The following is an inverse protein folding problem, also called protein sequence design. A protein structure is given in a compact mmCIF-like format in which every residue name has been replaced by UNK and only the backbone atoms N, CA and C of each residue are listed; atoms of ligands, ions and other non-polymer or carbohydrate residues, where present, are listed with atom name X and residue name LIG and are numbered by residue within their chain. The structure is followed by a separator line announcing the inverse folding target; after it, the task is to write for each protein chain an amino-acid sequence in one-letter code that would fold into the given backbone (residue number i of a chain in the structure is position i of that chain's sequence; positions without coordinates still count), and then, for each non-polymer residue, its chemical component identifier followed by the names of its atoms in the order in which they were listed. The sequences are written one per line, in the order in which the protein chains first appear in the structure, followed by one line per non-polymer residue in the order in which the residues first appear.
data_IF_046367762323
#
_entry.id   IF_046367762323
#
_cell.length_a   1.000
_cell.length_b   1.000
_cell.length_c   1.000
_cell.angle_alpha   90.00
_cell.angle_beta   90.00
_cell.angle_gamma   90.00
#
_symmetry.space_group_name_H-M   'P 1'
#
loop_
_entity.id
_entity.type
_entity.pdbx_description
1 polymer ?
#
# COMPACT_ATOMS: atom_id res chain seq x y z
N UNK A 1 3.64 -18.65 -18.17
CA UNK A 1 3.18 -18.74 -16.95
C UNK A 1 2.31 -17.86 -16.62
N UNK A 2 1.03 -17.35 -16.36
CA UNK A 2 0.63 -16.25 -15.75
C UNK A 2 0.25 -16.45 -14.28
N UNK A 3 0.64 -15.81 -13.25
CA UNK A 3 0.31 -15.97 -11.87
C UNK A 3 0.18 -14.74 -11.03
N UNK A 4 -1.07 -14.59 -10.85
CA UNK A 4 -1.90 -13.53 -10.12
C UNK A 4 -2.46 -13.85 -8.97
N UNK A 5 -1.93 -12.96 -7.78
CA UNK A 5 -2.57 -13.16 -6.17
C UNK A 5 -3.50 -11.98 -6.46
N UNK A 6 -4.83 -11.99 -5.88
CA UNK A 6 -5.80 -11.14 -6.04
C UNK A 6 -6.17 -10.67 -4.26
N UNK A 7 -6.23 -9.73 -3.68
CA UNK A 7 -6.52 -9.08 -2.44
C UNK A 7 -7.37 -8.33 -2.71
N UNK A 8 -8.97 -8.79 -2.09
CA UNK A 8 -10.34 -7.42 -1.94
C UNK A 8 -10.28 -7.27 -0.39
N UNK A 9 -9.61 -6.44 -0.10
CA UNK A 9 -9.76 -6.16 1.81
C UNK A 9 -10.39 -5.20 2.29
N UNK A 10 -11.48 -5.00 2.83
CA UNK A 10 -12.21 -4.28 4.23
C UNK A 10 -11.67 -4.32 5.09
N UNK A 11 -11.26 -2.93 5.66
CA UNK A 11 -10.67 -2.58 7.00
C UNK A 11 -11.64 -1.53 7.47
N UNK A 12 -11.62 -1.00 9.05
CA UNK A 12 -12.46 0.04 9.14
C UNK A 12 -11.29 1.41 9.55
N UNK A 13 -11.48 2.36 9.90
CA UNK A 13 -10.88 3.22 10.24
C UNK A 13 -11.55 4.68 9.89
N UNK A 14 -10.92 5.82 10.72
CA UNK A 14 -11.39 7.18 10.65
C UNK A 14 -10.48 7.77 9.72
N UNK A 15 -11.25 9.08 8.99
CA UNK A 15 -10.89 9.92 8.40
C UNK A 15 -9.33 10.35 8.05
N UNK A 16 -9.08 9.48 6.93
CA UNK A 16 -7.90 8.56 6.63
C UNK A 16 -6.80 9.44 5.63
N UNK A 17 -7.61 10.93 4.70
CA UNK A 17 -7.23 11.34 4.23
C UNK A 17 -7.19 12.61 3.60
N UNK A 18 -6.82 13.67 4.43
CA UNK A 18 -7.35 15.15 3.80
C UNK A 18 -6.83 15.56 2.42
N UNK A 19 -7.66 16.53 1.48
CA UNK A 19 -7.62 17.09 0.81
C UNK A 19 -6.49 18.54 0.96
N UNK A 20 -6.07 19.35 -0.27
CA UNK A 20 -5.17 20.84 0.13
C UNK A 20 -6.38 21.52 1.25
N UNK A 21 -7.55 21.04 1.26
CA UNK A 21 -8.63 22.05 1.79
C UNK A 21 -8.36 23.06 1.52
N UNK A 22 -9.15 24.45 2.03
CA UNK A 22 -9.19 26.38 1.91
C UNK A 22 -9.02 26.55 3.01
N UNK A 23 -7.78 27.45 3.60
CA UNK A 23 -8.27 28.31 4.98
C UNK A 23 -8.04 27.39 5.98
N UNK A 24 -9.05 27.40 7.09
CA UNK A 24 -8.75 26.89 8.33
C UNK A 24 -9.89 25.76 8.10
N UNK A 25 -10.23 25.04 6.79
CA UNK A 25 -10.95 23.86 6.44
C UNK A 25 -10.26 22.48 5.76
N UNK A 26 -10.25 21.42 6.96
CA UNK A 26 -9.82 20.85 6.04
C UNK A 26 -10.56 19.46 6.20
N UNK A 27 -10.32 19.41 4.57
CA UNK A 27 -11.52 18.49 3.74
C UNK A 27 -11.14 16.91 3.74
N UNK A 28 -11.36 16.12 3.78
CA UNK A 28 -10.91 14.50 3.25
C UNK A 28 -11.36 14.67 1.95
N UNK A 29 -10.46 14.00 1.30
CA UNK A 29 -10.36 13.27 0.12
C UNK A 29 -11.97 12.31 -0.35
N UNK A 30 -12.51 12.77 -1.26
CA UNK A 30 -13.88 12.81 -1.55
C UNK A 30 -14.03 12.21 -2.93
N UNK A 31 -15.33 10.93 -3.65
CA UNK A 31 -15.35 10.98 -4.71
C UNK A 31 -17.14 10.39 -5.13
N UNK A 32 -17.15 11.10 -6.08
CA UNK A 32 -19.11 11.33 -6.23
C UNK A 32 -19.03 9.20 -6.81
N UNK A 33 -19.99 9.07 -6.52
CA UNK A 33 -20.53 7.51 -6.93
C UNK A 33 -21.29 7.64 -8.13
N UNK A 34 -21.95 6.70 -8.68
CA UNK A 34 -23.29 6.48 -9.41
C UNK A 34 -24.43 7.12 -9.17
N UNK A 35 -24.59 6.68 -7.74
CA UNK A 35 -25.90 7.76 -7.01
C UNK A 35 -25.89 8.96 -6.49
N UNK A 36 -25.00 9.52 -7.06
CA UNK A 36 -25.05 11.37 -6.58
C UNK A 36 -24.25 11.16 -5.27
N UNK A 37 -24.24 10.27 -4.17
CA UNK A 37 -23.55 10.45 -2.91
C UNK A 37 -21.48 10.81 -2.88
N UNK A 38 -21.48 11.51 -2.09
CA UNK A 38 -20.12 11.43 -1.52
C UNK A 38 -19.23 10.40 -0.85
N UNK A 39 -18.58 9.94 -0.94
CA UNK A 39 -17.73 8.63 -0.58
C UNK A 39 -16.23 9.44 0.12
N UNK A 40 -15.57 9.04 1.15
CA UNK A 40 -14.33 9.18 1.35
C UNK A 40 -13.40 8.27 0.55
N UNK A 41 -12.20 8.55 0.32
CA UNK A 41 -11.50 8.17 -0.51
C UNK A 41 -9.84 7.99 -0.34
N UNK A 42 -9.56 7.10 0.62
CA UNK A 42 -7.80 7.09 0.96
C UNK A 42 -7.58 6.97 -0.81
N UNK A 43 -6.08 7.43 -1.20
CA UNK A 43 -5.39 7.64 -2.36
C UNK A 43 -4.89 6.30 -2.36
N UNK A 44 -4.58 5.61 -3.71
CA UNK A 44 -3.78 4.31 -3.71
C UNK A 44 -2.18 4.69 -3.02
N UNK A 45 -1.65 6.12 -3.54
CA UNK A 45 -0.23 6.51 -3.16
C UNK A 45 -0.21 6.88 -1.46
N UNK A 46 -1.16 7.24 -0.97
CA UNK A 46 -1.39 7.46 0.68
C UNK A 46 -1.54 5.45 1.15
N UNK A 47 -2.18 4.48 0.65
CA UNK A 47 -2.06 3.48 0.89
C UNK A 47 -0.63 2.51 0.65
N UNK A 48 0.08 3.08 -0.45
CA UNK A 48 1.37 2.52 -0.79
C UNK A 48 2.61 3.09 -0.18
N UNK A 49 2.23 4.61 0.01
CA UNK A 49 3.37 5.33 1.57
C UNK A 49 2.90 4.24 2.75
N UNK A 50 1.48 4.07 3.18
CA UNK A 50 1.73 3.84 4.70
C UNK A 50 1.46 2.06 4.90
N UNK A 51 1.68 1.26 3.85
CA UNK A 51 1.93 -0.20 3.01
C UNK A 51 4.05 0.17 3.45
N UNK A 52 4.65 0.75 2.81
CA UNK A 52 5.83 0.66 2.67
C UNK A 52 6.60 1.51 4.26
N UNK A 53 6.34 2.59 4.77
CA UNK A 53 6.43 2.31 6.30
C UNK A 53 6.29 1.60 7.12
N UNK A 54 4.48 0.99 7.31
CA UNK A 54 4.48 -0.21 8.21
C UNK A 54 5.57 -1.59 8.33
N UNK A 55 5.72 -1.67 6.83
CA UNK A 55 6.66 -2.59 6.48
C UNK A 55 8.37 -1.97 7.09
N UNK A 56 8.47 -0.65 7.16
CA UNK A 56 9.91 -0.26 7.30
C UNK A 56 10.10 -0.53 8.85
N UNK A 57 8.87 0.25 9.36
CA UNK A 57 8.46 -0.02 11.26
C UNK A 57 8.69 -1.53 11.46
N UNK A 58 8.15 -2.50 10.98
CA UNK A 58 8.58 -4.10 11.44
C UNK A 58 9.18 -4.57 11.19
N UNK A 59 10.75 -4.12 10.28
CA UNK A 59 11.81 -4.47 9.91
C UNK A 59 11.56 -5.68 8.92
N UNK A 60 10.59 -5.58 8.18
CA UNK A 60 9.97 -6.52 7.19
C UNK A 60 10.87 -5.55 5.86
N UNK A 61 11.08 -5.25 5.45
CA UNK A 61 12.37 -4.62 4.86
C UNK A 61 12.44 -3.02 4.42
N UNK A 62 13.75 -2.62 4.27
CA UNK A 62 14.33 -1.58 4.08
C UNK A 62 13.46 -0.62 2.68
N UNK A 63 13.82 0.91 2.55
CA UNK A 63 13.57 1.79 1.80
C UNK A 63 14.76 2.12 1.45
N UNK A 64 14.35 2.84 0.14
CA UNK A 64 15.54 4.14 -0.36
C UNK A 64 16.27 5.26 -0.06
N UNK A 65 16.78 4.99 0.77
CA UNK A 65 17.31 6.43 1.75
C UNK A 65 17.67 7.22 0.64
N UNK A 66 17.99 8.65 1.07
CA UNK A 66 18.07 9.76 0.15
C UNK A 66 19.18 9.96 -0.38
N UNK A 67 20.35 8.59 0.01
CA UNK A 67 21.34 9.03 -0.73
C UNK A 67 21.64 7.70 -1.99
N UNK A 68 20.58 6.95 -1.72
CA UNK A 68 20.07 6.53 -3.33
C UNK A 68 19.14 6.66 -4.44
N UNK A 69 18.61 8.11 -4.15
CA UNK A 69 17.51 8.81 -4.79
C UNK A 69 18.11 10.40 -5.00
N UNK A 70 18.15 10.62 -6.29
CA UNK A 70 18.48 11.94 -7.47
C UNK A 70 17.35 12.75 -7.73
N UNK A 71 17.58 14.09 -8.53
CA UNK A 71 16.56 14.65 -8.60
C UNK A 71 16.83 14.67 -10.25
N UNK A 72 15.90 14.67 -11.03
CA UNK A 72 16.12 14.68 -12.42
C UNK A 72 14.97 15.67 -13.09
N UNK A 73 15.44 16.54 -13.71
CA UNK A 73 14.77 17.33 -14.29
C UNK A 73 15.33 18.57 -14.62
N UNK A 74 14.59 19.86 -14.79
CA UNK A 74 14.95 21.06 -15.30
C UNK A 74 14.20 22.46 -14.82
N UNK A 75 14.88 23.29 -14.19
CA UNK A 75 14.18 23.85 -13.25
C UNK A 75 13.34 23.71 -12.20
N UNK A 76 12.18 24.28 -11.99
CA UNK A 76 10.80 24.02 -10.97
C UNK A 76 10.31 22.70 -11.02
N UNK A 77 10.20 21.99 -12.77
CA UNK A 77 9.95 20.38 -12.74
C UNK A 77 10.84 19.43 -12.73
N UNK A 78 11.81 19.54 -11.40
CA UNK A 78 12.57 18.28 -10.62
C UNK A 78 11.36 17.10 -9.99
N UNK A 79 11.68 16.06 -10.52
CA UNK A 79 11.51 14.73 -10.16
C UNK A 79 12.78 13.93 -9.55
N UNK A 80 11.79 13.02 -8.57
CA UNK A 80 12.81 12.39 -7.61
C UNK A 80 12.59 11.02 -8.06
N UNK A 81 13.96 10.24 -8.36
CA UNK A 81 14.26 8.82 -8.93
C UNK A 81 15.26 8.30 -8.45
N UNK A 82 15.11 7.34 -8.72
CA UNK A 82 16.32 5.94 -7.88
C UNK A 82 18.02 6.53 -8.96
N UNK A 83 18.79 6.18 -7.87
CA UNK A 83 20.34 6.65 -8.74
C UNK A 83 20.18 5.36 -9.76
N UNK A 84 20.95 5.97 -10.95
CA UNK A 84 21.51 4.71 -11.78
C UNK A 84 21.90 3.64 -11.36
N UNK A 85 22.98 3.78 -10.80
CA UNK A 85 23.59 2.34 -10.38
C UNK A 85 22.82 1.81 -8.88
N UNK A 86 22.17 1.86 -8.74
CA UNK A 86 21.09 0.71 -8.46
C UNK A 86 20.38 0.10 -9.56
N UNK A 87 20.26 0.74 -10.59
CA UNK A 87 19.83 -0.34 -11.45
C UNK A 87 20.27 -0.90 -12.37
N UNK A 88 21.81 0.09 -12.51
CA UNK A 88 23.11 -1.29 -13.14
C UNK A 88 23.45 -2.28 -12.31
N UNK A 89 23.58 -2.26 -10.92
CA UNK A 89 23.96 -3.10 -9.94
C UNK A 89 22.97 -4.33 -9.89
N UNK A 90 21.38 -4.43 -10.40
CA UNK A 90 20.63 -4.93 -9.98
C UNK A 90 19.73 -4.53 -8.46
N UNK A 91 20.45 -3.97 -7.34
CA UNK A 91 20.40 -3.37 -6.16
C UNK A 91 18.74 -2.92 -6.35
N UNK A 92 18.21 -2.26 -7.13
CA UNK A 92 17.11 -1.60 -7.14
C UNK A 92 15.91 -2.58 -6.88
N UNK A 93 16.39 -4.06 -7.01
CA UNK A 93 15.36 -5.38 -6.98
C UNK A 93 15.37 -5.31 -5.46
N UNK A 94 16.17 -4.94 -4.51
CA UNK A 94 15.98 -4.97 -2.94
C UNK A 94 15.02 -4.82 -2.19
N UNK A 95 14.71 -3.21 -3.27
CA UNK A 95 14.46 -2.33 -2.16
C UNK A 95 12.71 -2.66 -2.83
N UNK A 96 11.57 -2.71 -1.92
CA UNK A 96 10.13 -3.57 -2.99
C UNK A 96 9.64 -2.23 -2.66
N UNK A 97 9.98 -1.22 -2.52
CA UNK A 97 9.12 0.22 -3.57
C UNK A 97 9.49 0.49 -4.87
N UNK A 98 10.52 0.07 -5.44
CA UNK A 98 10.76 -0.44 -6.52
C UNK A 98 10.44 -1.88 -6.91
N UNK A 99 10.80 -2.82 -6.65
CA UNK A 99 10.20 -4.05 -7.13
C UNK A 99 8.55 -3.91 -7.36
N UNK A 100 8.21 -4.11 -6.80
CA UNK A 100 6.54 -4.33 -6.33
C UNK A 100 5.64 -2.72 -6.83
N UNK A 101 6.43 -1.31 -6.55
CA UNK A 101 5.35 -0.06 -7.10
C UNK A 101 6.32 0.33 -8.71
N UNK A 102 6.70 -0.18 -9.15
CA UNK A 102 7.80 0.37 -10.24
C UNK A 102 8.17 1.84 -10.31
N UNK A 103 8.56 1.66 -11.35
CA UNK A 103 9.22 3.55 -10.92
C UNK A 103 10.16 3.69 -12.60
N UNK A 104 10.37 5.27 -12.72
CA UNK A 104 10.88 5.65 -13.98
C UNK A 104 12.42 6.65 -13.51
N UNK A 105 13.07 6.10 -14.61
CA UNK A 105 14.69 6.80 -14.61
C UNK A 105 15.30 7.13 -16.18
N UNK A 106 14.34 8.37 -15.56
CA UNK A 106 14.63 9.71 -16.97
C UNK A 106 16.18 9.89 -17.56
N UNK A 107 17.02 10.18 -16.46
CA UNK A 107 18.68 9.74 -16.88
C UNK A 107 19.57 8.78 -17.66
N UNK A 108 18.81 7.57 -18.54
CA UNK A 108 19.37 6.72 -18.77
C UNK A 108 18.76 7.16 -19.95
N UNK A 109 19.65 6.06 -21.50
CA UNK A 109 19.90 6.16 -22.60
C UNK A 109 19.70 4.72 -22.81
N UNK A 110 18.68 3.85 -23.89
CA UNK A 110 17.33 4.66 -23.67
C UNK A 110 16.60 4.88 -22.16
N UNK A 111 15.63 5.16 -22.08
CA UNK A 111 14.91 5.76 -20.25
C UNK A 111 14.31 4.48 -20.37
N UNK A 112 14.63 3.79 -19.38
CA UNK A 112 14.41 2.79 -18.18
C UNK A 112 13.17 2.91 -17.36
N UNK A 113 12.27 2.04 -17.39
CA UNK A 113 11.13 2.02 -16.65
C UNK A 113 10.80 0.64 -15.83
N UNK A 114 10.18 0.89 -15.02
CA UNK A 114 9.32 -0.60 -14.71
C UNK A 114 8.14 -0.58 -14.38
N UNK A 115 7.33 -1.03 -14.61
CA UNK A 115 5.74 -1.19 -14.58
C UNK A 115 5.57 -1.93 -13.20
N UNK A 116 4.42 -1.58 -12.45
CA UNK A 116 4.49 -1.70 -11.02
C UNK A 116 3.62 -3.37 -10.72
N UNK A 117 4.49 -4.67 -10.94
CA UNK A 117 3.65 -5.52 -10.65
C UNK A 117 2.59 -5.69 -9.48
N UNK A 118 2.81 -4.81 -8.17
CA UNK A 118 1.55 -4.75 -7.58
C UNK A 118 0.79 -3.28 -7.46
N UNK A 119 -0.25 -3.78 -7.97
CA UNK A 119 -1.65 -2.45 -8.22
C UNK A 119 -2.60 -2.49 -7.50
N UNK A 120 -2.38 -1.19 -6.35
CA UNK A 120 -3.21 -1.00 -5.39
C UNK A 120 -4.07 0.02 -5.80
N UNK A 121 -5.77 -0.78 -6.07
CA UNK A 121 -6.98 0.90 -6.02
C UNK A 121 -7.00 1.41 -4.96
N UNK A 122 -7.98 2.74 -4.94
CA UNK A 122 -8.27 3.47 -4.18
C UNK A 122 -8.99 2.67 -2.81
N UNK A 123 -8.77 3.04 -1.89
CA UNK A 123 -9.46 2.37 -0.62
C UNK A 123 -10.65 3.63 -0.82
N UNK A 124 -12.19 3.14 -0.45
CA UNK A 124 -13.17 3.72 -0.76
C UNK A 124 -14.11 3.27 0.36
N UNK A 125 -14.32 4.39 0.77
CA UNK A 125 -15.64 4.35 1.87
C UNK A 125 -16.99 3.46 1.45
N UNK A 126 -17.10 2.31 2.19
CA UNK A 126 -18.73 1.45 1.72
C UNK A 126 -19.66 2.12 2.01
N UNK A 127 -19.88 3.63 3.21
CA UNK A 127 -21.07 4.19 3.51
C UNK A 127 -20.84 5.45 3.08
N UNK A 128 -22.20 6.60 2.54
CA UNK A 128 -21.71 7.54 2.01
C UNK A 128 -21.25 8.74 2.74
N UNK A 129 -20.61 9.67 2.87
CA UNK A 129 -20.02 10.71 3.43
C UNK A 129 -21.06 11.61 4.15
N UNK A 130 -21.58 11.97 5.09
CA UNK A 130 -22.58 12.97 5.46
C UNK A 130 -22.19 13.92 5.99
N UNK A 131 -21.18 14.96 5.78
CA UNK A 131 -20.30 15.89 6.18
C UNK A 131 -20.61 16.47 7.30
N UNK A 132 -19.98 15.13 8.59
CA UNK A 132 -19.35 14.73 9.48
C UNK A 132 -18.63 16.19 9.95
N UNK A 133 -18.22 17.15 11.01
CA UNK A 133 -17.01 17.86 11.14
C UNK A 133 -17.18 18.62 12.50
N UNK A 134 -16.11 18.66 12.64
CA UNK A 134 -15.30 18.99 14.06
C UNK A 134 -15.35 20.28 14.29
N UNK A 135 -15.12 21.13 14.84
CA UNK A 135 -15.03 22.77 15.38
C UNK A 135 -14.01 22.18 16.13
N UNK A 136 -12.57 23.17 15.66
CA UNK A 136 -11.42 22.80 17.08
C UNK A 136 -10.39 23.87 16.60
N UNK A 137 -10.79 24.21 18.25
CA UNK A 137 -9.16 25.31 18.17
C UNK A 137 -8.34 25.35 19.33
N UNK A 138 -6.66 25.69 19.40
CA UNK A 138 -5.84 25.80 20.44
C UNK A 138 -6.24 26.53 21.42
N UNK A 139 -7.59 26.65 22.12
CA UNK A 139 -7.54 27.27 22.86
C UNK A 139 -6.65 27.04 24.69
N UNK A 140 -6.03 26.18 24.99
CA UNK A 140 -5.04 26.04 25.74
C UNK A 140 -3.64 27.15 25.47
N UNK A 141 -3.22 26.72 24.20
CA UNK A 141 -2.25 27.79 23.98
C UNK A 141 -2.63 29.37 24.11
N UNK A 142 -3.52 29.50 23.65
CA UNK A 142 -4.43 30.60 23.46
C UNK A 142 -4.89 31.67 24.83
N UNK A 143 -4.91 30.50 25.95
CA UNK A 143 -5.10 30.99 27.63
C UNK A 143 -3.93 31.43 28.13
N UNK A 144 -2.76 30.34 27.24
CA UNK A 144 -1.24 30.83 28.00
C UNK A 144 -0.73 32.63 27.66
N UNK A 145 -1.03 32.65 26.27
CA UNK A 145 -0.97 33.82 25.36
C UNK A 145 -1.80 34.96 26.30
N UNK A 146 -2.80 34.30 26.65
CA UNK A 146 -3.53 35.56 27.61
C UNK A 146 -3.18 36.04 28.99
N UNK A 147 -2.51 35.07 29.43
CA UNK A 147 -2.16 35.37 30.65
C UNK A 147 -0.36 36.45 30.89
N UNK A 148 -0.17 36.46 29.41
CA UNK A 148 1.55 37.62 29.16
C UNK A 148 1.02 38.27 28.54
N UNK A 149 0.14 38.51 27.78
CA UNK A 149 0.20 39.71 26.46
C UNK A 149 -1.34 39.84 26.18
N UNK A 150 -2.42 39.64 27.02
CA UNK A 150 -4.23 40.27 26.98
C UNK A 150 -4.72 39.67 26.54
N UNK A 151 -6.00 40.69 25.60
CA UNK A 151 -6.80 39.65 24.82
C UNK A 151 -6.14 38.57 23.23
N UNK A 152 -6.22 37.75 23.31
CA UNK A 152 -6.27 36.97 21.97
C UNK A 152 -7.20 35.61 21.59
N UNK A 153 -7.40 35.51 20.25
CA UNK A 153 -8.52 35.12 19.91
C UNK A 153 -7.35 33.81 19.08
N UNK A 154 -7.89 32.74 19.53
CA UNK A 154 -7.30 31.53 18.93
C UNK A 154 -7.87 31.22 17.68
N UNK A 155 -6.79 31.10 16.42
CA UNK A 155 -7.68 30.91 15.05
C UNK A 155 -8.89 28.97 15.47
N UNK A 156 -9.58 29.38 14.62
CA UNK A 156 -10.37 27.72 15.05
C UNK A 156 -10.50 27.68 13.25
N UNK A 157 -10.26 26.06 13.23
CA UNK A 157 -10.30 25.28 11.97
C UNK A 157 -11.72 24.37 12.17
N UNK A 158 -11.91 23.77 11.11
CA UNK A 158 -13.26 22.66 11.09
C UNK A 158 -12.42 21.36 10.12
N UNK A 159 -12.61 20.04 10.89
CA UNK A 159 -11.45 19.10 10.13
C UNK A 159 -12.62 18.14 9.96
N UNK A 160 -13.45 17.61 8.48
CA UNK A 160 -13.92 16.46 8.44
C UNK A 160 -13.64 15.17 9.26
N UNK A 161 -14.96 14.48 9.72
CA UNK A 161 -14.27 13.24 10.37
C UNK A 161 -15.09 12.54 9.64
N UNK A 162 -14.56 10.90 8.96
CA UNK A 162 -15.94 9.97 8.73
C UNK A 162 -15.15 8.23 9.06
N UNK A 163 -16.15 8.06 10.17
CA UNK A 163 -14.96 6.55 10.65
C UNK A 163 -16.34 5.89 9.86
N UNK A 164 -15.80 4.61 9.36
CA UNK A 164 -16.34 3.40 8.92
C UNK A 164 -15.14 2.28 8.19
N UNK A 165 -16.28 1.33 7.25
CA UNK A 165 -15.61 0.46 6.48
C UNK A 165 -15.17 1.13 5.63
N UNK A 166 -13.56 0.46 5.20
CA UNK A 166 -13.11 0.94 3.63
C UNK A 166 -13.00 -0.35 2.75
N UNK A 167 -12.84 -0.28 1.44
CA UNK A 167 -12.57 -1.42 0.77
C UNK A 167 -11.64 -0.21 -0.46
N UNK A 168 -10.85 -1.60 -0.52
CA UNK A 168 -9.32 -1.55 -1.67
C UNK A 168 -9.25 -3.34 -2.21
N UNK A 169 -8.92 -3.33 -3.52
CA UNK A 169 -8.00 -4.53 -4.04
C UNK A 169 -6.78 -4.45 -4.42
N UNK A 170 -6.08 -5.21 -4.06
CA UNK A 170 -4.42 -5.22 -4.59
C UNK A 170 -4.21 -6.78 -5.63
N UNK A 171 -3.86 -6.17 -6.92
CA UNK A 171 -3.60 -7.55 -7.38
C UNK A 171 -2.16 -7.39 -7.64
N UNK A 172 -1.28 -8.39 -7.80
CA UNK A 172 0.28 -8.20 -7.84
C UNK A 172 0.24 -9.89 -8.82
N UNK A 173 1.10 -9.10 -9.71
CA UNK A 173 1.61 -10.26 -11.08
C UNK A 173 2.99 -10.75 -10.47
N UNK A 174 2.92 -11.84 -9.63
CA UNK A 174 4.02 -12.64 -9.24
C UNK A 174 5.31 -12.93 -10.31
N UNK A 175 5.10 -13.12 -11.51
CA UNK A 175 5.80 -13.35 -12.55
C UNK A 175 6.82 -12.31 -12.80
N UNK A 176 6.51 -11.12 -12.72
CA UNK A 176 6.90 -9.61 -12.49
C UNK A 176 7.54 -9.57 -11.11
N UNK A 177 7.41 -9.85 -10.17
CA UNK A 177 7.98 -10.15 -9.09
C UNK A 177 9.36 -10.31 -9.16
N UNK A 178 10.24 -9.71 -8.51
CA UNK A 178 11.84 -9.97 -8.52
C UNK A 178 12.84 -9.69 -9.56
N UNK A 179 11.83 -9.62 -10.90
CA UNK A 179 12.81 -9.45 -12.23
C UNK A 179 12.66 -8.40 -13.18
N UNK A 180 13.93 -7.81 -13.21
CA UNK A 180 14.42 -6.50 -14.00
C UNK A 180 14.87 -6.22 -15.15
N UNK A 181 14.58 -5.77 -16.46
CA UNK A 181 14.88 -5.67 -17.62
C UNK A 181 16.41 -4.24 -17.46
N UNK A 182 17.00 -4.37 -18.01
CA UNK A 182 18.32 -2.96 -18.03
C UNK A 182 18.61 -3.01 -19.56
N UNK A 183 18.45 -1.83 -19.81
CA UNK A 183 18.86 -1.11 -21.47
C UNK A 183 19.81 -0.07 -21.04
N UNK A 184 20.91 -0.43 -21.81
CA UNK A 184 22.37 0.56 -21.58
C UNK A 184 22.51 0.73 -22.66
N UNK A 185 23.36 2.35 -23.21
CA UNK A 185 23.66 2.75 -24.41
C UNK A 185 25.38 2.61 -23.95
N UNK A 186 26.69 2.10 -24.20
CA UNK A 186 27.82 2.38 -24.39
C UNK A 186 28.10 3.72 -24.50
N UNK A 187 28.71 4.40 -24.35
CA UNK A 187 29.07 5.92 -24.29
C UNK A 187 28.10 6.73 -23.68
N UNK A 188 27.37 6.58 -23.22
CA UNK A 188 25.76 7.19 -22.51
C UNK A 188 26.52 7.78 -20.43
N UNK A 189 25.97 8.96 -20.70
CA UNK A 189 26.23 9.46 -18.86
C UNK A 189 25.02 8.95 -18.26
N UNK A 190 25.76 8.90 -17.15
CA UNK A 190 24.74 7.80 -16.24
C UNK A 190 25.06 9.31 -14.60
N UNK A 191 24.23 8.74 -13.95
CA UNK A 191 23.92 9.64 -12.43
C UNK A 191 24.12 8.68 -11.25
N UNK A 192 25.04 8.23 -10.65
CA UNK A 192 25.69 7.36 -9.87
C UNK A 192 25.05 8.38 -8.49
N UNK A 193 24.36 9.15 -8.43
CA UNK A 193 23.91 9.37 -6.88
C UNK A 193 24.70 10.19 -6.53
N UNK A 194 25.18 10.26 -5.27
CA UNK A 194 25.77 12.43 -5.17
C UNK A 194 26.82 11.80 -4.29
N UNK A 195 27.97 12.64 -4.42
CA UNK A 195 29.54 12.36 -3.68
C UNK A 195 29.05 13.08 -1.83
N UNK A 196 30.07 12.97 -1.25
CA UNK A 196 30.31 13.67 0.38
C UNK A 196 29.94 15.05 0.07
N UNK A 197 30.49 15.13 -0.76
CA UNK A 197 29.42 17.00 -0.63
C UNK A 197 28.34 17.39 -1.28
N UNK A 198 27.63 16.20 -1.79
CA UNK A 198 26.30 16.46 -2.47
C UNK A 198 26.00 16.98 -3.37
N UNK A 199 27.10 17.04 -4.27
CA UNK A 199 27.15 16.98 -5.88
C UNK A 199 27.25 15.42 -6.52
N UNK A 200 25.98 16.15 -7.74
CA UNK A 200 25.80 14.63 -8.04
C UNK A 200 27.21 13.98 -9.18
N UNK A 201 27.07 12.73 -9.35
CA UNK A 201 28.37 11.92 -9.92
C UNK A 201 27.40 11.65 -11.08
N UNK A 202 28.41 12.27 -12.15
CA UNK A 202 27.66 11.62 -13.30
C UNK A 202 28.97 11.25 -13.93
N UNK A 203 29.02 9.50 -14.57
CA UNK A 203 30.16 9.25 -15.40
C UNK A 203 29.32 8.53 -16.70
N UNK A 204 30.51 8.34 -17.47
CA UNK A 204 30.33 7.71 -18.96
C UNK A 204 30.40 6.08 -18.73
N UNK A 205 29.57 5.50 -19.42
CA UNK A 205 29.80 3.75 -19.42
C UNK A 205 30.88 3.54 -20.34
N UNK A 206 32.16 3.38 -20.11
CA UNK A 206 33.10 2.75 -21.15
C UNK A 206 32.36 1.44 -21.78
N UNK A 207 32.34 0.77 -21.05
CA UNK A 207 32.47 -1.21 -21.01
C UNK A 207 31.53 -1.89 -20.31
N UNK A 208 30.85 -2.85 -20.81
CA UNK A 208 30.29 -3.40 -20.16
C UNK A 208 30.52 -5.23 -20.29
N UNK A 209 31.09 -5.90 -19.24
CA UNK A 209 32.20 -7.05 -19.44
C UNK A 209 30.88 -8.02 -18.26
N UNK A 210 30.70 -9.32 -18.50
CA UNK A 210 30.17 -10.67 -18.10
C UNK A 210 31.43 -11.67 -17.88
N UNK A 211 31.90 -11.18 -16.26
CA UNK A 211 32.85 -12.40 -16.03
C UNK A 211 32.13 -13.06 -14.76
N UNK A 212 32.21 -14.20 -15.03
CA UNK A 212 31.57 -15.71 -13.82
C UNK A 212 30.20 -15.79 -13.72
N UNK A 213 29.65 -15.11 -14.40
CA UNK A 213 27.95 -15.02 -14.32
C UNK A 213 27.94 -13.47 -13.78
N UNK A 214 28.32 -12.59 -13.77
CA UNK A 214 28.16 -11.09 -13.01
C UNK A 214 28.53 -10.09 -13.76
N UNK A 215 27.27 -9.42 -13.64
CA UNK A 215 27.90 -8.16 -14.79
C UNK A 215 28.78 -7.15 -14.05
N UNK A 216 29.52 -6.44 -15.06
CA UNK A 216 30.53 -5.10 -14.31
C UNK A 216 30.53 -3.99 -15.48
N UNK A 217 30.24 -3.47 -14.70
CA UNK A 217 30.20 -1.64 -15.50
C UNK A 217 31.77 -0.93 -15.70
N UNK A 218 32.06 -0.62 -16.55
CA UNK A 218 33.35 0.27 -16.53
C UNK A 218 32.96 2.16 -16.79
N UNK A 219 32.33 2.71 -15.86
CA UNK A 219 32.57 3.80 -15.77
C UNK A 219 33.64 4.92 -16.16
N UNK A 220 33.75 5.82 -16.35
CA UNK A 220 35.06 6.87 -16.70
C UNK A 220 34.45 8.13 -16.39
N UNK A 221 35.26 8.99 -16.14
CA UNK A 221 35.00 10.53 -15.70
C UNK A 221 36.14 10.97 -15.61
N UNK A 222 36.58 12.06 -17.26
CA UNK A 222 37.91 12.25 -17.46
C UNK A 222 39.27 11.25 -17.17
N UNK A 223 39.88 11.20 -16.05
CA UNK A 223 41.23 10.25 -15.95
C UNK A 223 40.74 9.31 -15.03
N UNK A 224 39.51 9.17 -13.86
CA UNK A 224 39.05 8.37 -13.23
C UNK A 224 37.83 7.44 -13.67
N UNK A 225 38.44 6.20 -13.67
CA UNK A 225 37.51 4.70 -13.73
C UNK A 225 36.81 4.41 -12.24
N UNK A 226 35.61 3.90 -12.75
CA UNK A 226 34.74 3.39 -11.41
C UNK A 226 34.57 2.17 -12.06
N UNK A 227 34.87 0.89 -11.49
CA UNK A 227 33.87 -0.32 -11.10
C UNK A 227 32.44 -0.37 -10.90
N UNK A 228 31.50 -0.86 -11.42
CA UNK A 228 30.38 -1.26 -10.73
C UNK A 228 30.23 -2.75 -10.63
N UNK A 229 29.41 -3.80 -9.64
CA UNK A 229 29.35 -4.72 -10.33
C UNK A 229 28.09 -5.28 -9.84
N UNK A 230 27.61 -6.40 -10.45
CA UNK A 230 26.20 -6.55 -10.01
C UNK A 230 26.08 -7.38 -8.62
N UNK A 231 25.31 -6.90 -7.57
CA UNK A 231 24.67 -7.21 -6.36
C UNK A 231 24.77 -8.70 -6.49
N UNK A 232 25.32 -9.66 -4.82
CA UNK A 232 24.96 -10.85 -5.02
C UNK A 232 23.77 -11.66 -4.54
N UNK A 233 22.79 -10.55 -4.30
CA UNK A 233 21.64 -11.31 -4.07
C UNK A 233 20.77 -10.90 -5.32
N UNK A 234 21.48 -10.99 -6.14
CA UNK A 234 20.96 -10.70 -7.85
C UNK A 234 21.05 -11.88 -8.83
N UNK A 235 20.67 -12.52 -9.31
CA UNK A 235 21.13 -13.03 -10.95
C UNK A 235 20.89 -13.11 -11.71
N UNK A 236 21.88 -13.31 -12.47
CA UNK A 236 22.00 -12.60 -14.42
C UNK A 236 21.01 -13.65 -14.85
N UNK A 237 20.06 -13.25 -15.19
CA UNK A 237 18.72 -14.22 -16.41
C UNK A 237 19.51 -14.17 -17.94
N UNK A 238 19.79 -13.28 -18.39
CA UNK A 238 20.22 -12.89 -19.71
C UNK A 238 20.86 -11.87 -20.21
N UNK A 239 21.89 -11.64 -20.84
CA UNK A 239 22.40 -10.56 -20.89
C UNK A 239 22.94 -10.89 -22.47
N UNK A 240 22.43 -9.73 -23.91
CA UNK A 240 21.70 -9.32 -25.10
C UNK A 240 22.53 -8.00 -25.34
N UNK A 241 23.47 -8.35 -26.31
CA UNK A 241 24.13 -7.41 -27.21
C UNK A 241 22.47 -7.01 -28.05
N UNK A 242 21.82 -6.05 -27.81
CA UNK A 242 20.68 -5.63 -28.90
C UNK A 242 21.25 -5.21 -30.19
N UNK A 243 22.33 -4.11 -30.29
CA UNK A 243 23.61 -3.82 -31.26
C UNK A 243 24.67 -3.53 -31.08
N UNK A 244 25.57 -2.56 -31.95
CA UNK A 244 27.00 -2.70 -31.45
C UNK A 244 26.42 -1.28 -29.88
N UNK A 245 25.82 -0.84 -29.60
CA UNK A 245 25.85 0.03 -28.29
C UNK A 245 24.91 -0.09 -27.44
N UNK A 246 23.44 -1.10 -27.80
CA UNK A 246 22.77 -1.12 -26.81
C UNK A 246 23.03 -2.71 -26.53
N UNK A 247 23.03 -2.62 -24.72
CA UNK A 247 22.86 -3.72 -24.46
C UNK A 247 21.83 -4.27 -23.42
N UNK A 248 21.10 -5.48 -23.71
CA UNK A 248 20.03 -5.33 -22.86
C UNK A 248 20.49 -6.50 -21.67
N UNK A 249 19.99 -6.52 -20.22
CA UNK A 249 20.56 -7.32 -19.06
C UNK A 249 19.06 -7.32 -18.08
N UNK A 250 18.85 -8.42 -18.36
CA UNK A 250 18.03 -9.06 -17.36
C UNK A 250 18.26 -9.74 -16.09
N UNK A 251 17.38 -9.29 -14.99
CA UNK A 251 18.60 -9.25 -13.72
C UNK A 251 16.66 -10.14 -13.01
N UNK A 252 17.28 -11.25 -12.02
CA UNK A 252 16.12 -12.35 -11.17
C UNK A 252 17.12 -11.82 -9.86
N UNK A 253 16.02 -11.79 -8.70
CA UNK A 253 16.29 -12.11 -7.26
C UNK A 253 15.92 -13.17 -6.94
N UNK A 254 16.69 -14.05 -6.00
CA UNK A 254 16.83 -15.79 -6.03
C UNK A 254 15.37 -16.32 -6.00
N UNK A 255 15.09 -17.09 -5.88
CA UNK A 255 14.12 -17.92 -5.93
C UNK A 255 13.22 -17.94 -4.36
N UNK A 256 13.88 -18.11 -3.37
CA UNK A 256 13.96 -17.75 -1.63
C UNK A 256 13.70 -15.75 -1.53
N UNK A 257 14.40 -15.20 -2.28
CA UNK A 257 14.39 -13.28 -1.90
C UNK A 257 12.69 -13.80 -2.42
N UNK A 258 12.26 -13.83 -3.44
CA UNK A 258 10.90 -13.60 -4.37
C UNK A 258 9.75 -14.32 -3.37
N UNK A 259 9.93 -15.39 -2.89
CA UNK A 259 9.11 -16.11 -1.47
C UNK A 259 8.79 -15.04 -0.54
N UNK A 260 10.14 -14.75 0.27
CA UNK A 260 10.35 -13.76 1.51
C UNK A 260 9.30 -12.20 0.68
N UNK A 261 9.77 -11.85 -0.04
CA UNK A 261 9.12 -10.72 -0.97
C UNK A 261 7.83 -10.90 -0.70
N UNK A 262 6.86 -11.65 -0.87
CA UNK A 262 5.81 -11.87 -1.22
C UNK A 262 4.83 -12.16 0.26
N UNK A 263 5.81 -13.23 1.21
CA UNK A 263 5.60 -13.16 2.59
C UNK A 263 5.18 -11.96 3.43
N UNK A 264 6.40 -11.15 3.12
CA UNK A 264 6.68 -9.92 3.85
C UNK A 264 5.73 -8.95 3.25
N UNK A 265 4.81 -8.60 2.19
CA UNK A 265 4.16 -8.13 1.69
C UNK A 265 2.94 -8.20 2.46
N UNK A 266 2.45 -9.51 2.25
CA UNK A 266 0.82 -10.49 2.93
C UNK A 266 1.05 -9.44 4.37
N UNK A 267 2.56 -9.66 5.28
CA UNK A 267 2.23 -9.91 6.44
C UNK A 267 2.22 -7.88 6.94
N UNK A 268 2.99 -7.02 5.77
CA UNK A 268 2.70 -5.60 5.38
C UNK A 268 1.03 -5.22 5.65
N UNK A 269 0.31 -5.83 4.53
CA UNK A 269 -1.46 -5.91 4.52
C UNK A 269 -1.93 -6.58 6.07
N UNK A 270 -1.59 -7.50 6.09
CA UNK A 270 -2.34 -8.10 8.01
C UNK A 270 -1.89 -7.15 8.53
N UNK A 271 -0.73 -6.50 8.90
CA UNK A 271 -0.59 -5.34 10.08
C UNK A 271 -0.53 -3.87 9.38
N UNK A 272 -1.19 -3.74 7.88
CA UNK A 272 -0.92 -2.33 8.40
C UNK A 272 -1.48 -1.16 8.97
N UNK A 273 -0.90 -0.11 9.39
CA UNK A 273 -1.21 1.30 9.83
C UNK A 273 -0.93 2.35 8.84
N UNK A 274 -1.58 3.70 9.81
CA UNK A 274 -1.32 4.75 9.15
C UNK A 274 -1.15 5.55 9.96
N UNK A 275 0.16 6.92 10.25
CA UNK A 275 0.16 7.77 10.75
C UNK A 275 -0.63 8.91 9.94
N UNK A 276 -1.29 9.55 10.82
CA UNK A 276 -1.97 10.51 10.38
C UNK A 276 -2.14 12.05 11.40
N UNK A 277 -2.00 12.72 10.78
CA UNK A 277 -2.36 14.69 11.69
C UNK A 277 -1.91 13.48 13.25
N UNK A 278 -0.98 13.22 13.49
CA UNK A 278 -0.23 12.53 15.19
C UNK A 278 -1.47 11.40 15.53
N UNK A 279 -1.89 10.86 14.94
CA UNK A 279 -3.03 9.42 14.86
C UNK A 279 -2.43 8.13 14.40
N UNK A 280 -2.24 6.86 14.99
CA UNK A 280 -2.11 5.72 14.47
C UNK A 280 -3.44 5.02 13.91
N UNK A 281 -3.98 5.00 12.69
CA UNK A 281 -5.04 4.31 12.19
C UNK A 281 -4.67 3.06 12.23
N UNK A 282 -5.68 2.00 12.51
CA UNK A 282 -5.35 0.48 12.54
C UNK A 282 -6.05 -0.14 11.49
N UNK A 283 -5.33 -0.61 10.11
CA UNK A 283 -6.30 -0.50 8.83
C UNK A 283 -6.12 -2.37 8.55
N UNK A 284 -5.95 -2.77 9.46
CA UNK A 284 -5.51 -4.57 9.74
C UNK A 284 -6.66 -4.83 8.99
N UNK A 285 -6.96 -5.75 7.55
CA UNK A 285 -8.16 -5.95 7.47
C UNK A 285 -9.09 -6.84 8.05
N UNK A 286 -10.43 -6.48 8.09
CA UNK A 286 -11.61 -7.24 8.50
C UNK A 286 -12.09 -8.54 7.30
N UNK A 287 -12.25 -7.97 6.36
CA UNK A 287 -12.68 -8.91 5.70
C UNK A 287 -11.82 -9.14 4.45
N UNK A 288 -10.93 -10.27 4.43
CA UNK A 288 -10.08 -10.57 2.96
C UNK A 288 -10.54 -11.38 2.11
N UNK A 289 -11.19 -11.65 1.13
CA UNK A 289 -11.39 -11.90 -0.64
C UNK A 289 -9.74 -12.44 -0.45
N UNK A 290 -8.95 -14.07 -0.87
CA UNK A 290 -7.68 -13.87 -1.58
C UNK A 290 -8.42 -14.78 -2.73
N UNK A 291 -8.19 -14.05 -3.64
CA UNK A 291 -8.03 -14.97 -4.95
C UNK A 291 -6.57 -14.92 -5.61
N UNK A 292 -6.46 -16.50 -5.94
CA UNK A 292 -5.48 -17.01 -6.25
C UNK A 292 -5.59 -17.98 -7.71
N UNK A 293 -4.75 -16.75 -8.39
CA UNK A 293 -5.22 -17.66 -10.33
C UNK A 293 -3.56 -17.78 -11.03
N UNK A 294 -3.44 -18.78 -11.23
CA UNK A 294 -2.57 -19.12 -12.48
C UNK A 294 -2.53 -19.82 -13.46
N UNK A 295 -2.61 -19.28 -14.56
CA UNK A 295 -2.93 -19.32 -16.10
C UNK A 295 -4.23 -19.13 -16.59
N UNK A 296 -5.21 -18.51 -15.43
CA UNK A 296 -5.79 -17.99 -15.66
C UNK A 296 -6.67 -16.61 -15.90
N UNK A 297 -7.31 -15.71 -16.29
CA UNK A 297 -7.90 -14.37 -15.86
C UNK A 297 -8.35 -14.10 -14.55
N UNK A 298 -7.25 -13.41 -14.00
CA UNK A 298 -7.82 -13.17 -12.32
C UNK A 298 -9.33 -12.46 -12.38
N UNK A 299 -9.67 -12.34 -11.43
CA UNK A 299 -11.01 -12.05 -10.60
C UNK A 299 -11.29 -10.99 -9.22
N UNK A 300 -11.50 -9.92 -9.59
CA UNK A 300 -11.57 -9.40 -7.92
C UNK A 300 -13.13 -9.27 -7.84
N UNK A 301 -13.54 -9.09 -6.43
CA UNK A 301 -14.64 -8.99 -5.62
C UNK A 301 -15.15 -8.19 -5.03
N UNK A 302 -14.29 -6.72 -5.37
CA UNK A 302 -14.60 -5.20 -4.80
C UNK A 302 -15.89 -4.53 -5.36
N UNK A 303 -16.80 -5.13 -6.25
CA UNK A 303 -17.99 -4.58 -7.21
C UNK A 303 -19.00 -4.96 -6.38
N UNK A 304 -18.81 -6.58 -5.56
CA UNK A 304 -19.42 -8.09 -5.30
C UNK A 304 -19.66 -8.03 -3.52
N UNK A 305 -18.50 -7.18 -2.65
CA UNK A 305 -18.65 -6.76 -1.45
C UNK A 305 -19.59 -5.78 -1.03
N UNK A 306 -20.71 -5.98 -0.69
CA UNK A 306 -21.54 -5.20 0.17
C UNK A 306 -21.39 -4.82 1.37
N UNK A 307 -21.45 -3.98 2.33
CA UNK A 307 -21.91 -3.80 3.41
C UNK A 307 -23.53 -3.85 3.61
N UNK A 308 -24.26 -4.56 4.42
CA UNK A 308 -25.67 -4.49 4.66
C UNK A 308 -25.88 -4.00 5.40
N UNK A 309 -25.21 -4.13 7.11
CA UNK A 309 -25.37 -3.58 8.01
C UNK A 309 -24.62 -3.02 8.78
N UNK A 310 -24.63 -1.82 9.27
CA UNK A 310 -23.32 -1.02 9.85
C UNK A 310 -24.14 -0.96 11.22
N UNK A 311 -23.56 -1.03 12.38
CA UNK A 311 -24.10 -1.20 13.45
C UNK A 311 -25.60 -1.09 14.16
N UNK A 312 -26.67 -1.73 14.50
CA UNK A 312 -27.91 -1.72 14.59
C UNK A 312 -27.89 -1.38 16.48
N UNK A 313 -27.81 -0.07 17.32
CA UNK A 313 -28.42 0.18 18.55
C UNK A 313 -29.35 -0.31 18.52
N UNK A 314 -30.07 -1.54 19.52
CA UNK A 314 -31.24 -1.99 20.09
C UNK A 314 -31.60 -1.44 21.20
N UNK A 315 -31.94 -0.41 21.74
CA UNK A 315 -32.68 0.33 22.38
C UNK A 315 -33.68 -0.10 22.88
N UNK A 316 -34.28 -0.85 23.79
CA UNK A 316 -35.48 -1.39 24.57
C UNK A 316 -35.28 -1.60 26.07
N UNK A 317 -36.62 -0.68 26.55
CA UNK A 317 -36.77 -0.78 27.66
C UNK A 317 -37.31 -2.13 28.68
N UNK A 318 -36.56 -2.66 29.69
CA UNK A 318 -37.17 -3.41 30.23
C UNK A 318 -37.59 -2.82 31.61
N UNK A 319 -38.71 -3.41 31.55
CA UNK A 319 -39.93 -2.21 32.82
C UNK A 319 -40.23 -4.02 33.74
N UNK A 320 -39.97 -3.92 34.92
CA UNK A 320 -39.42 -4.39 35.98
C UNK A 320 -40.93 -3.76 37.14
N UNK A 321 -42.34 -4.36 37.13
CA UNK A 321 -43.25 -4.23 38.00
C UNK A 321 -43.00 -5.10 39.77
N UNK A 322 -43.18 -4.66 40.67
CA UNK A 322 -43.10 -5.21 41.91
C UNK A 322 -44.01 -4.56 42.43
N UNK A 323 -44.53 -5.78 43.18
CA UNK A 323 -45.02 -4.50 44.43
C UNK A 323 -45.07 -5.08 45.96
N UNK A 324 -44.39 -4.11 46.61
CA UNK A 324 -43.91 -3.66 47.90
C UNK A 324 -44.81 -2.75 48.33
N UNK A 325 -45.16 -3.40 50.12
CA UNK A 325 -46.41 -3.15 51.06
C UNK A 325 -47.58 -1.95 49.99
N UNK A 326 -47.73 -2.56 49.20
CA UNK A 326 -49.02 -2.11 48.74
C UNK A 326 -49.06 -0.76 47.71
N UNK A 327 -47.99 -0.36 47.56
CA UNK A 327 -47.19 0.15 46.55
C UNK A 327 -46.97 -0.21 45.28
N UNK A 328 -46.77 -0.21 43.76
CA UNK A 328 -46.87 -0.49 42.77
C UNK A 328 -45.31 0.29 41.90
N UNK A 329 -43.96 -0.29 42.14
CA UNK A 329 -42.83 0.23 42.06
C UNK A 329 -42.34 -0.37 40.66
N UNK A 330 -42.47 0.75 39.82
CA UNK A 330 -42.06 0.23 38.12
C UNK A 330 -41.01 0.64 37.94
N UNK A 331 -39.76 -0.29 38.09
CA UNK A 331 -38.60 -0.16 37.28
C UNK A 331 -38.12 0.15 36.18
N UNK A 332 -38.06 0.86 35.10
CA UNK A 332 -37.67 0.96 33.90
C UNK A 332 -35.74 0.86 33.47
N UNK A 333 -35.80 -0.09 33.04
CA UNK A 333 -34.38 -0.11 33.15
C UNK A 333 -34.00 0.01 31.36
N UNK A 334 -33.35 1.07 30.70
CA UNK A 334 -32.94 1.10 29.42
C UNK A 334 -31.93 0.83 29.23
N UNK A 335 -31.74 0.05 28.69
CA UNK A 335 -31.01 -1.29 27.79
C UNK A 335 -30.46 -1.00 26.75
N UNK A 336 -29.39 -0.42 26.13
CA UNK A 336 -28.50 -0.50 24.91
C UNK A 336 -27.92 -1.57 24.83
N UNK A 337 -28.24 -2.31 23.96
CA UNK A 337 -27.57 -3.78 23.59
C UNK A 337 -27.00 -3.25 21.88
N UNK A 338 -26.10 -3.20 22.38
CA UNK A 338 -24.81 -3.21 20.73
C UNK A 338 -24.93 -5.22 20.00
N UNK A 339 -26.06 -5.86 19.42
CA UNK A 339 -26.09 -6.35 19.68
C UNK A 339 -25.91 -7.41 18.00
N UNK A 340 -26.07 -6.86 16.74
CA UNK A 340 -25.36 -6.86 15.62
C UNK A 340 -24.08 -7.10 15.51
N UNK A 341 -23.15 -7.89 14.58
CA UNK A 341 -21.69 -7.48 14.05
C UNK A 341 -22.27 -6.99 13.06
N UNK A 342 -21.35 -5.98 12.20
CA UNK A 342 -21.27 -5.71 10.75
C UNK A 342 -21.47 -7.14 9.91
N UNK A 343 -22.22 -6.85 8.89
CA UNK A 343 -22.81 -8.09 8.08
C UNK A 343 -22.65 -7.31 6.50
N UNK A 344 -21.58 -7.95 6.49
CA UNK A 344 -21.03 -7.96 5.00
C UNK A 344 -21.85 -9.54 4.10
N UNK A 345 -22.09 -9.29 2.44
CA UNK A 345 -22.56 -9.84 1.75
C UNK A 345 -21.62 -9.87 0.24
N UNK A 346 -20.82 -11.20 -0.11
CA UNK A 346 -20.26 -11.36 -0.93
C UNK A 346 -20.82 -12.32 -2.23
N UNK A 347 -21.50 -11.17 -3.36
CA UNK A 347 -22.42 -11.71 -4.56
C UNK A 347 -21.46 -12.65 -5.35
N UNK A 348 -21.86 -13.74 -5.75
CA UNK A 348 -21.22 -14.69 -7.38
C UNK A 348 -19.88 -15.39 -6.76
N UNK A 349 -19.81 -15.87 -5.31
CA UNK A 349 -19.17 -16.91 -4.83
C UNK A 349 -19.75 -18.17 -4.46
N UNK A 350 -19.10 -19.22 -4.62
CA UNK A 350 -20.27 -21.09 -4.78
C UNK A 350 -20.78 -20.97 -3.11
N UNK A 351 -21.36 -21.30 -2.77
CA UNK A 351 -22.33 -21.16 -1.10
C UNK A 351 -21.69 -22.37 -0.60
N UNK A 352 -20.47 -22.83 -0.70
CA UNK A 352 -19.88 -23.87 -0.37
C UNK A 352 -18.43 -23.57 0.37
N UNK A 353 -18.14 -21.94 -0.47
CA UNK A 353 -16.38 -21.68 0.26
C UNK A 353 -16.56 -21.65 1.52
N UNK A 354 -15.62 -22.15 2.45
CA UNK A 354 -15.43 -21.99 3.58
C UNK A 354 -14.84 -20.40 3.90
N UNK A 355 -16.05 -20.08 4.82
CA UNK A 355 -15.08 -18.74 5.25
C UNK A 355 -14.69 -18.96 6.90
N UNK A 356 -13.26 -18.73 6.40
CA UNK A 356 -12.20 -18.87 7.33
C UNK A 356 -11.97 -17.77 8.20
N UNK A 357 -11.71 -18.07 9.87
CA UNK A 357 -11.24 -17.03 11.00
C UNK A 357 -10.19 -16.19 9.96
N UNK A 358 -9.52 -15.02 10.12
CA UNK A 358 -8.28 -14.20 9.31
C UNK A 358 -7.70 -14.83 10.11
N UNK A 359 -5.74 -15.14 9.92
CA UNK A 359 -5.37 -15.58 10.18
C UNK A 359 -3.79 -15.42 9.55
N UNK A 360 -2.79 -15.01 10.16
CA UNK A 360 -1.79 -14.65 8.86
C UNK A 360 -1.38 -15.82 8.62
N UNK A 361 -1.18 -16.98 9.40
CA UNK A 361 -0.70 -18.32 9.13
C UNK A 361 -1.40 -19.04 8.07
N UNK A 362 -2.81 -18.92 7.95
CA UNK A 362 -3.68 -19.61 7.11
C UNK A 362 -3.27 -18.83 5.83
N UNK A 363 -3.38 -17.61 5.99
CA UNK A 363 -3.22 -16.43 4.81
C UNK A 363 -1.88 -17.32 3.50
N UNK A 364 -0.61 -17.40 4.17
CA UNK A 364 0.35 -17.01 4.04
C UNK A 364 0.37 -18.66 3.42
N UNK A 365 0.05 -19.85 4.12
CA UNK A 365 -0.02 -21.46 3.83
C UNK A 365 -1.60 -21.24 2.80
N UNK A 366 -2.36 -20.54 2.34
CA UNK A 366 -2.91 -20.37 1.04
C UNK A 366 -2.11 -19.75 -0.13
N UNK A 367 -1.03 -18.93 0.08
CA UNK A 367 -0.19 -18.55 -1.27
C UNK A 367 0.69 -19.61 -1.27
N UNK A 368 1.21 -20.68 -0.33
CA UNK A 368 2.27 -21.41 -0.98
C UNK A 368 1.91 -22.27 -2.20
N UNK A 369 0.58 -22.96 -2.22
CA UNK A 369 -0.08 -23.18 -3.47
C UNK A 369 0.87 -22.37 -4.99
N UNK A 370 0.82 -21.44 -4.79
CA UNK A 370 1.25 -20.70 -6.25
C UNK A 370 2.53 -20.48 -6.45
N UNK A 371 3.31 -21.04 -5.36
CA UNK A 371 5.09 -21.38 -5.64
C UNK A 371 4.82 -22.68 -6.14
N UNK A 372 4.05 -23.52 -6.05
CA UNK A 372 4.50 -25.13 -6.80
C UNK A 372 4.42 -25.18 -8.12
N UNK A 373 5.28 -25.88 -9.22
CA UNK A 373 5.07 -25.90 -10.28
C UNK A 373 3.84 -27.03 -10.76
N UNK A 374 2.98 -26.91 -11.50
CA UNK A 374 1.53 -27.53 -11.43
C UNK A 374 0.65 -26.78 -12.49
N UNK A 375 -0.16 -27.73 -12.29
CA UNK A 375 -1.75 -27.33 -13.24
C UNK A 375 -2.50 -25.58 -13.08
N UNK A 376 -3.34 -25.76 -13.80
CA UNK A 376 -4.15 -24.24 -13.96
C UNK A 376 -4.74 -24.30 -12.82
N UNK A 377 -4.72 -22.84 -11.78
CA UNK A 377 -5.46 -23.01 -10.59
C UNK A 377 -6.08 -21.95 -10.65
N UNK A 378 -7.11 -21.94 -10.49
CA UNK A 378 -8.38 -20.69 -10.01
C UNK A 378 -9.26 -20.84 -8.42
N UNK A 379 -8.65 -20.31 -7.56
CA UNK A 379 -8.97 -20.37 -5.86
C UNK A 379 -9.25 -19.36 -5.37
N UNK A 380 -10.47 -19.23 -4.84
CA UNK A 380 -11.00 -17.90 -3.67
C UNK A 380 -10.83 -18.68 -2.29
N UNK A 381 -10.39 -17.85 -1.67
CA UNK A 381 -10.44 -17.95 -0.01
C UNK A 381 -11.46 -16.67 0.50
N UNK A 382 -12.16 -17.15 1.55
CA UNK A 382 -12.72 -15.57 2.28
C UNK A 382 -11.77 -16.18 3.42
N UNK A 383 -11.73 -14.84 4.23
CA UNK A 383 -11.18 -14.58 5.42
C UNK A 383 -11.76 -13.20 6.63
N UNK A 384 -12.37 -13.73 7.49
CA UNK A 384 -12.98 -12.66 8.21
C UNK A 384 -12.22 -12.71 9.68
N UNK A 385 -12.58 -11.66 10.05
CA UNK A 385 -12.42 -11.13 11.67
C UNK A 385 -13.65 -11.48 12.39
N UNK A 386 -13.30 -12.04 13.71
CA UNK A 386 -14.39 -12.13 14.49
C UNK A 386 -15.54 -11.20 15.00
N UNK A 387 -15.13 -9.79 14.40
CA UNK A 387 -16.25 -9.11 15.11
C UNK A 387 -17.08 -8.71 13.50
N UNK A 388 -16.70 -9.21 12.67
CA UNK A 388 -17.98 -9.19 11.19
C UNK A 388 -18.32 -10.26 11.36
N UNK A 389 -19.65 -10.32 10.27
CA UNK A 389 -20.43 -11.56 9.45
C UNK A 389 -20.22 -11.11 8.26
N UNK A 390 -20.03 -12.60 7.25
CA UNK A 390 -19.87 -12.64 6.25
C UNK A 390 -21.43 -13.21 5.89
N UNK A 391 -21.86 -12.87 4.32
CA UNK A 391 -23.14 -13.93 3.74
C UNK A 391 -22.80 -14.05 2.70
N UNK A 392 -22.70 -15.45 1.94
CA UNK A 392 -22.30 -15.47 0.29
C UNK A 392 -23.69 -15.97 -0.55
N UNK A 393 -23.77 -15.28 -1.37
CA UNK A 393 -25.19 -14.71 -2.16
C UNK A 393 -24.84 -15.53 -3.56
#
# INVERSE_FOLDING_TARGET
MSRFLVMDVVFYGSSLNYDQGSGNYQELKKITRWDGRQYTLVSRYALRYSLLETGRKLGLWEVAEGEKLHRAGSGDNTVIQPATDLLLTGEILLYPEFDLFGYLITSTTPQNFRSAPAKLSHAVSMTPFNYDALFNANLGMANRMRKVYGEMKPNPFTAEEHETFYLYSLVVDLDEVGTVDVFVTLGSEVTLGRDEERKEVKMKIEDIVVNDGKVRFILKKGKETRELVQSEKVKLESFENVNNKLVHIRYSLLPEEKKERMEKLIEGILNLKRSIKGREEDLRPRLLVLGIYKDTPYQTFKDRIQLLDEYSEEEYDEIEEREENGKKVIRIRHVVSKSRKPMFQIVGLPKDINVAELNESRVLSAIEKLLQDGEKLSEVKVFKDPSIEVKLK
#
